data_IF_755233705387
#
_entry.id   IF_755233705387
#
_cell.length_a   1.000
_cell.length_b   1.000
_cell.length_c   1.000
_cell.angle_alpha   90.00
_cell.angle_beta   90.00
_cell.angle_gamma   90.00
#
_symmetry.space_group_name_H-M   'P 1'
#
loop_
_entity.id
_entity.type
_entity.pdbx_description
1 polymer ?
#
# COMPACT_ATOMS: atom_id res chain seq x y z
N UNK A 1 -24.01 9.25 15.40
CA UNK A 1 -23.07 10.65 15.01
C UNK A 1 -23.18 10.88 13.60
N UNK A 2 -23.18 12.11 13.74
CA UNK A 2 -23.16 12.44 11.84
C UNK A 2 -22.26 12.39 11.36
N UNK A 3 -22.24 11.92 10.01
CA UNK A 3 -21.18 11.06 9.36
C UNK A 3 -19.66 12.30 8.32
N UNK A 4 -18.77 12.39 8.50
CA UNK A 4 -17.79 13.64 7.84
C UNK A 4 -17.91 13.20 6.00
N UNK A 5 -17.95 14.26 5.28
CA UNK A 5 -17.80 13.94 4.13
C UNK A 5 -16.47 14.53 4.02
N UNK A 6 -15.77 13.67 2.93
CA UNK A 6 -14.17 13.90 2.57
C UNK A 6 -14.55 13.96 1.01
N UNK A 7 -13.80 14.73 0.53
CA UNK A 7 -13.28 14.73 -1.02
C UNK A 7 -12.15 14.62 -0.95
N UNK A 8 -11.07 13.42 -2.14
CA UNK A 8 -9.68 13.07 -1.85
C UNK A 8 -9.94 12.74 -3.49
N UNK A 9 -8.49 12.40 -3.58
CA UNK A 9 -7.88 12.08 -4.64
C UNK A 9 -7.38 10.55 -5.08
N UNK A 10 -8.05 9.38 -5.07
CA UNK A 10 -7.48 7.80 -5.08
C UNK A 10 -7.41 7.20 -6.26
N UNK A 11 -5.76 7.28 -6.72
CA UNK A 11 -5.74 6.45 -8.15
C UNK A 11 -5.94 7.66 -9.33
N UNK A 12 -5.48 8.99 -8.78
CA UNK A 12 -5.96 9.69 -9.90
C UNK A 12 -7.22 10.31 -9.75
N UNK A 13 -8.42 9.62 -9.61
CA UNK A 13 -9.72 9.94 -9.85
C UNK A 13 -10.17 10.55 -8.68
N UNK A 14 -10.87 11.60 -9.09
CA UNK A 14 -12.40 12.18 -7.87
C UNK A 14 -12.63 11.68 -6.81
N UNK A 15 -12.92 11.30 -6.04
CA UNK A 15 -13.53 10.32 -4.90
C UNK A 15 -14.50 11.01 -4.09
N UNK A 16 -15.74 11.00 -4.08
CA UNK A 16 -16.34 11.39 -2.22
C UNK A 16 -16.98 10.39 -1.70
N UNK A 17 -16.57 10.39 -0.30
CA UNK A 17 -17.16 9.35 0.44
C UNK A 17 -18.12 10.25 2.21
N UNK A 18 -18.64 9.38 2.84
CA UNK A 18 -19.33 9.59 4.15
C UNK A 18 -18.24 8.76 4.78
N UNK A 19 -17.98 9.03 6.41
CA UNK A 19 -17.03 8.42 6.72
C UNK A 19 -17.21 8.67 8.34
N UNK A 20 -16.98 7.52 9.04
CA UNK A 20 -17.25 8.29 10.95
C UNK A 20 -16.23 8.43 11.31
N UNK A 21 -16.21 9.86 12.65
CA UNK A 21 -15.05 10.30 12.78
C UNK A 21 -14.07 9.58 12.86
N UNK A 22 -14.27 7.99 13.70
CA UNK A 22 -13.26 7.02 13.68
C UNK A 22 -12.78 6.00 13.22
N UNK A 23 -13.61 6.21 11.92
CA UNK A 23 -13.45 5.29 11.18
C UNK A 23 -11.45 5.26 10.25
N UNK A 24 -11.11 4.35 10.51
CA UNK A 24 -9.66 4.30 9.66
C UNK A 24 -9.73 4.62 8.21
N UNK A 25 -8.77 5.15 7.34
CA UNK A 25 -8.96 5.12 5.86
C UNK A 25 -8.78 3.25 5.00
N UNK A 26 -8.27 2.90 6.06
CA UNK A 26 -8.20 1.57 5.50
C UNK A 26 -9.75 0.92 5.54
N UNK A 27 -10.49 0.61 6.36
CA UNK A 27 -11.76 0.88 6.75
C UNK A 27 -12.47 1.32 5.53
N UNK A 28 -12.49 2.38 5.41
CA UNK A 28 -13.17 3.16 4.24
C UNK A 28 -12.72 2.89 2.55
N UNK A 29 -11.57 2.10 2.72
CA UNK A 29 -10.69 2.06 1.10
C UNK A 29 -11.71 0.37 1.39
N UNK A 30 -11.38 -0.09 1.85
CA UNK A 30 -12.28 -1.59 1.76
C UNK A 30 -13.73 -1.57 2.00
N UNK A 31 -13.96 -1.19 2.68
CA UNK A 31 -15.79 -1.28 3.11
C UNK A 31 -16.77 -0.44 2.37
N UNK A 32 -16.28 1.36 1.80
CA UNK A 32 -16.99 1.75 1.70
C UNK A 32 -16.58 1.80 -0.33
N UNK A 33 -15.52 2.00 -0.46
CA UNK A 33 -15.17 2.03 -1.83
C UNK A 33 -14.79 0.88 -2.50
N UNK A 34 -14.80 -0.06 -1.94
CA UNK A 34 -14.30 -1.83 -2.38
C UNK A 34 -13.12 -1.78 -2.62
N UNK A 35 -12.17 -0.71 -2.72
CA UNK A 35 -10.71 -1.54 -2.83
C UNK A 35 -9.83 -2.45 -1.65
N UNK A 36 -10.01 -3.13 -1.87
CA UNK A 36 -9.63 -4.40 -0.93
C UNK A 36 -8.15 -4.76 -1.14
N UNK A 37 -7.34 -4.24 -1.96
CA UNK A 37 -5.88 -4.94 -1.90
C UNK A 37 -5.09 -4.49 -0.88
N UNK A 38 -5.48 -2.97 0.30
CA UNK A 38 -4.85 -3.08 1.39
C UNK A 38 -5.28 -4.23 2.42
N UNK A 39 -4.62 -4.47 3.30
CA UNK A 39 -5.01 -5.53 3.90
C UNK A 39 -4.74 -5.41 5.35
N UNK A 40 -5.58 -5.22 5.99
CA UNK A 40 -5.52 -5.20 7.78
C UNK A 40 -4.51 -7.08 8.07
N UNK A 41 -3.79 -6.25 8.39
CA UNK A 41 -2.77 -7.67 9.29
C UNK A 41 -2.64 -7.33 10.95
N UNK A 42 -2.44 -6.47 11.18
CA UNK A 42 -2.39 -6.17 12.69
C UNK A 42 -3.29 -4.75 13.48
N UNK A 43 -3.51 -4.15 12.56
CA UNK A 43 -4.31 -2.82 12.96
C UNK A 43 -3.35 -1.55 13.74
N UNK A 44 -2.45 -1.64 14.16
CA UNK A 44 -1.35 -1.14 14.52
C UNK A 44 -0.27 -1.00 14.58
N UNK A 45 -0.63 -0.65 13.22
CA UNK A 45 0.99 -0.35 12.28
C UNK A 45 2.27 -0.93 12.25
N UNK A 46 2.31 -1.72 12.49
CA UNK A 46 3.13 -2.89 12.79
C UNK A 46 3.67 -3.36 10.78
N UNK A 47 2.43 -4.62 10.57
CA UNK A 47 2.81 -5.65 10.08
C UNK A 47 3.11 -4.95 8.73
N UNK A 48 2.59 -3.32 8.15
CA UNK A 48 2.72 -2.82 6.72
C UNK A 48 1.74 -3.23 5.82
N UNK A 49 0.72 -4.50 5.86
CA UNK A 49 -0.39 -4.99 5.22
C UNK A 49 -0.85 -3.94 4.25
N UNK A 50 -1.44 -2.96 5.15
CA UNK A 50 -2.28 -1.76 4.77
C UNK A 50 -1.34 -0.60 4.30
N UNK A 51 -0.51 -0.93 3.66
CA UNK A 51 0.41 0.04 3.15
C UNK A 51 -0.06 0.97 2.26
N UNK A 52 -0.21 2.50 2.32
CA UNK A 52 -0.37 2.97 0.96
C UNK A 52 0.27 4.92 0.54
N UNK A 53 0.60 5.24 -0.39
CA UNK A 53 0.62 6.30 -0.38
C UNK A 53 -0.23 7.67 0.24
N UNK A 54 0.06 8.25 0.57
CA UNK A 54 -0.57 9.59 1.23
C UNK A 54 0.55 10.76 0.89
N UNK A 55 -0.38 11.45 0.07
CA UNK A 55 0.86 12.83 -0.28
C UNK A 55 1.95 13.06 -0.43
N UNK A 56 2.35 11.59 -1.77
CA UNK A 56 3.83 11.13 -1.48
C UNK A 56 5.05 10.80 -0.60
N UNK A 57 3.86 10.18 0.61
CA UNK A 57 4.68 9.66 1.88
C UNK A 57 3.98 7.94 2.13
N UNK A 58 4.88 7.35 2.44
CA UNK A 58 4.19 5.68 2.59
C UNK A 58 3.76 5.95 4.16
N UNK A 59 2.61 5.14 4.16
CA UNK A 59 1.75 5.29 5.33
C UNK A 59 0.66 3.86 5.68
N UNK A 60 0.97 3.65 7.29
CA UNK A 60 0.20 2.61 7.06
C UNK A 60 -1.39 3.60 7.34
N UNK A 61 -2.25 2.61 6.22
CA UNK A 61 -3.79 3.15 6.35
C UNK A 61 -4.61 2.95 7.40
N UNK A 62 -4.28 1.76 8.25
CA UNK A 62 -4.92 1.48 9.50
C UNK A 62 -4.45 2.57 10.63
N UNK A 63 -3.85 3.47 10.66
CA UNK A 63 -3.71 4.67 11.58
C UNK A 63 -3.81 5.58 10.97
N UNK A 64 -4.58 6.28 10.10
CA UNK A 64 -4.81 7.33 9.30
C UNK A 64 -6.36 7.27 9.50
N UNK A 65 -6.61 8.72 9.99
CA UNK A 65 -8.33 8.51 9.87
C UNK A 65 -9.06 8.76 8.73
N UNK A 66 -10.18 8.32 8.14
CA UNK A 66 -10.69 8.48 6.88
C UNK A 66 -10.75 9.89 6.55
N UNK A 67 -11.04 10.91 7.55
CA UNK A 67 -11.31 12.28 7.74
C UNK A 67 -10.07 13.00 7.37
N UNK A 68 -8.98 12.20 7.79
CA UNK A 68 -7.59 13.02 7.16
C UNK A 68 -7.13 12.87 6.14
N UNK A 69 -8.08 12.13 5.04
CA UNK A 69 -7.88 12.52 3.32
C UNK A 69 -8.58 13.09 2.38
N UNK A 70 -9.00 14.75 3.41
CA UNK A 70 -9.60 15.28 2.64
C UNK A 70 -8.69 16.25 2.51
N UNK A 71 -8.85 16.72 0.70
CA UNK A 71 -8.27 17.16 0.15
C UNK A 71 -6.96 16.42 -0.45
N UNK A 72 -6.60 15.33 -0.05
CA UNK A 72 -5.32 14.68 -0.28
C UNK A 72 -5.10 13.80 -1.45
N UNK A 73 -4.10 13.08 -1.71
CA UNK A 73 -3.97 12.74 -2.82
C UNK A 73 -3.69 10.48 -2.40
N UNK A 74 -4.51 9.70 -2.45
CA UNK A 74 -4.22 8.51 -2.08
C UNK A 74 -3.45 7.85 -3.24
N UNK A 75 -2.79 6.78 -2.95
CA UNK A 75 -2.06 5.62 -3.93
C UNK A 75 -2.21 4.69 -3.37
N UNK A 76 -2.98 3.24 -4.05
CA UNK A 76 -3.21 2.09 -3.19
C UNK A 76 -2.80 0.97 -4.50
N UNK A 77 -2.85 -0.31 -3.93
CA UNK A 77 -2.21 -0.80 -5.27
C UNK A 77 -3.05 -1.01 -6.28
N UNK A 78 -4.46 -0.85 -5.88
CA UNK A 78 -5.33 -0.55 -7.13
C UNK A 78 -4.60 0.04 -8.39
N UNK A 79 -4.49 1.11 -8.21
CA UNK A 79 -3.29 2.25 -9.07
C UNK A 79 -1.96 1.78 -9.65
N UNK A 80 -1.65 0.63 -9.21
CA UNK A 80 -0.32 0.47 -9.90
C UNK A 80 -0.38 -0.08 -10.90
N UNK A 81 -1.34 -0.83 -11.74
CA UNK A 81 -1.63 -1.52 -12.75
C UNK A 81 -2.30 -0.97 -13.38
N UNK A 82 -1.93 -0.22 -14.95
CA UNK A 82 -2.51 0.13 -16.08
C UNK A 82 -3.32 -0.92 -16.99
N UNK A 83 -4.78 -1.46 -16.67
CA UNK A 83 -5.42 -2.23 -17.48
C UNK A 83 -4.89 -3.27 -17.23
N UNK A 84 -4.45 -4.06 -18.18
CA UNK A 84 -4.06 -6.02 -18.24
C UNK A 84 -2.51 -5.43 -18.05
N UNK A 85 -2.27 -4.21 -17.88
CA UNK A 85 -0.70 -3.90 -18.05
C UNK A 85 0.00 -3.92 -16.38
N UNK A 86 0.73 -4.62 -16.11
CA UNK A 86 1.34 -4.89 -14.55
C UNK A 86 2.12 -3.73 -14.59
N UNK A 87 2.56 -3.63 -13.73
CA UNK A 87 3.64 -2.18 -13.28
C UNK A 87 5.18 -3.54 -13.41
N UNK A 88 6.23 -2.88 -13.32
CA UNK A 88 7.29 -3.87 -13.63
C UNK A 88 7.77 -4.60 -12.15
N UNK A 89 7.64 -3.49 -10.96
CA UNK A 89 7.55 -4.43 -9.79
C UNK A 89 6.38 -5.90 -9.45
N UNK A 90 5.28 -5.78 -10.41
CA UNK A 90 4.37 -6.75 -10.08
C UNK A 90 4.73 -7.71 -11.03
N UNK A 91 5.11 -7.44 -12.37
CA UNK A 91 5.85 -8.39 -12.86
C UNK A 91 6.91 -9.21 -12.39
N UNK A 92 8.03 -8.44 -11.41
CA UNK A 92 9.12 -9.18 -10.90
C UNK A 92 8.94 -10.37 -9.71
N UNK A 93 7.53 -9.44 -9.15
CA UNK A 93 7.34 -10.38 -8.08
C UNK A 93 6.51 -11.79 -8.42
N UNK A 94 6.26 -11.84 -8.85
CA UNK A 94 5.94 -12.90 -10.30
C UNK A 94 7.04 -13.46 -10.64
N UNK A 95 7.63 -13.12 -11.43
CA UNK A 95 9.14 -13.83 -11.75
C UNK A 95 9.84 -14.69 -10.84
N UNK A 96 9.82 -14.07 -9.57
CA UNK A 96 11.44 -14.25 -8.75
C UNK A 96 9.90 -15.30 -7.37
N UNK A 97 8.87 -15.28 -7.93
CA UNK A 97 8.06 -16.05 -7.03
C UNK A 97 7.59 -15.92 -5.42
N UNK A 98 7.66 -13.75 -5.62
CA UNK A 98 8.12 -13.64 -4.25
C UNK A 98 6.33 -13.18 -3.46
N UNK A 99 5.64 -14.22 -3.46
CA UNK A 99 4.53 -14.34 -2.46
C UNK A 99 3.90 -15.78 -2.64
N UNK A 100 3.55 -15.73 -1.43
CA UNK A 100 2.85 -17.18 -1.28
C UNK A 100 1.20 -17.12 -1.28
N UNK A 101 0.75 -16.46 0.04
CA UNK A 101 -0.85 -16.27 0.44
C UNK A 101 -1.07 -14.93 0.17
N UNK A 102 -0.20 -13.96 -0.19
CA UNK A 102 -0.44 -13.20 -1.18
C UNK A 102 -1.02 -11.66 -0.04
N UNK A 103 -0.96 -12.19 1.16
CA UNK A 103 -1.82 -11.00 2.17
C UNK A 103 -1.18 -9.97 2.35
N UNK A 104 0.65 -9.97 2.26
CA UNK A 104 1.36 -8.98 2.57
C UNK A 104 1.88 -8.33 1.20
N UNK A 105 1.92 -8.98 0.09
CA UNK A 105 2.17 -8.75 -1.30
C UNK A 105 1.68 -7.10 -1.34
N UNK A 106 0.32 -7.04 -1.59
CA UNK A 106 0.35 -5.52 -1.72
C UNK A 106 0.91 -4.53 -0.91
N UNK A 107 0.95 -4.35 0.38
CA UNK A 107 1.50 -3.33 1.29
C UNK A 107 3.61 -3.65 0.53
N UNK A 108 3.94 -4.83 0.36
CA UNK A 108 5.61 -5.27 -0.02
C UNK A 108 5.49 -4.38 -1.31
N UNK A 109 4.57 -4.47 -2.22
CA UNK A 109 4.93 -3.32 -3.40
C UNK A 109 4.26 -2.11 -3.56
N UNK A 110 3.81 -1.46 -2.63
CA UNK A 110 3.37 -0.06 -2.41
C UNK A 110 4.93 0.61 -1.73
N UNK A 111 5.14 -0.35 -0.93
CA UNK A 111 6.52 0.09 0.08
C UNK A 111 7.80 0.32 -0.98
N UNK A 112 7.87 -0.84 -1.82
CA UNK A 112 8.97 -1.01 -2.59
C UNK A 112 8.84 0.03 -4.12
N UNK A 113 7.91 0.97 -4.21
CA UNK A 113 7.23 1.18 -5.30
C UNK A 113 7.84 2.83 -4.38
N UNK A 114 7.37 3.05 -3.11
CA UNK A 114 7.94 4.24 -2.83
C UNK A 114 9.43 4.26 -2.35
N UNK A 115 10.41 3.20 -2.70
CA UNK A 115 11.80 3.32 -2.00
C UNK A 115 12.11 3.49 -3.25
N UNK A 116 11.74 3.11 -4.46
CA UNK A 116 12.58 3.31 -5.58
C UNK A 116 11.84 4.42 -6.41
N UNK A 117 11.43 5.18 -5.84
CA UNK A 117 10.35 7.03 -6.30
C UNK A 117 11.52 7.56 -5.58
N UNK A 118 12.10 7.17 -4.23
CA UNK A 118 13.60 7.85 -3.49
C UNK A 118 14.74 7.46 -3.71
N UNK A 119 14.98 6.71 -4.42
CA UNK A 119 16.66 5.54 -4.69
C UNK A 119 15.87 5.03 -5.78
N UNK A 120 16.39 5.37 -7.28
CA UNK A 120 15.96 3.76 -8.59
C UNK A 120 16.82 3.54 -8.35
N UNK A 121 18.33 3.07 -7.93
CA UNK A 121 19.19 2.09 -7.63
C UNK A 121 19.95 1.82 -6.48
N UNK A 122 19.17 0.96 -5.21
CA UNK A 122 19.19 0.66 -4.13
C UNK A 122 20.31 -0.36 -3.66
N UNK A 123 21.25 -0.65 -2.95
CA UNK A 123 21.60 -1.45 -2.89
C UNK A 123 20.77 -2.82 -1.69
N UNK A 124 20.94 -3.94 -1.35
CA UNK A 124 20.63 -4.94 -0.92
C UNK A 124 20.01 -4.71 0.20
N UNK A 125 21.11 -3.82 1.00
CA UNK A 125 21.16 -3.69 2.30
C UNK A 125 20.06 -2.21 2.73
N UNK A 126 19.74 -1.31 1.56
CA UNK A 126 18.74 -0.25 1.42
C UNK A 126 17.78 -0.96 1.32
N UNK A 127 17.40 -1.82 0.72
CA UNK A 127 15.67 -2.71 -0.24
C UNK A 127 15.62 -3.60 1.49
N UNK A 128 16.40 -3.86 1.92
CA UNK A 128 16.01 -4.54 3.41
C UNK A 128 15.45 -3.55 4.47
N UNK A 129 16.72 -2.73 4.11
CA UNK A 129 15.90 -1.49 5.32
C UNK A 129 14.87 -0.66 5.19
N UNK A 130 14.43 -0.58 3.70
CA UNK A 130 13.26 0.63 3.51
C UNK A 130 12.33 -0.91 3.72
N UNK A 131 12.03 -1.96 3.21
CA UNK A 131 10.94 -3.07 3.42
C UNK A 131 10.79 -2.89 4.88
N UNK A 132 11.73 -3.05 5.87
CA UNK A 132 11.68 -3.66 7.53
C UNK A 132 10.57 -3.17 7.98
N UNK A 133 9.55 -2.12 7.46
CA UNK A 133 7.99 -1.98 8.07
C UNK A 133 7.36 -2.95 7.68
N UNK A 134 7.46 -3.33 6.52
CA UNK A 134 7.02 -4.86 5.92
C UNK A 134 7.03 -6.34 6.45
N UNK A 135 6.20 -6.97 7.15
CA UNK A 135 5.97 -8.24 7.82
C UNK A 135 5.59 -9.30 6.80
N UNK A 136 6.17 -10.70 6.59
CA UNK A 136 5.99 -11.81 5.68
C UNK A 136 5.95 -13.06 6.47
N UNK A 137 5.03 -13.77 6.70
CA UNK A 137 5.62 -15.15 7.49
C UNK A 137 5.67 -15.89 6.50
N UNK A 138 5.51 -15.89 5.17
CA UNK A 138 5.49 -17.16 4.37
C UNK A 138 6.88 -17.33 3.86
N UNK A 139 7.27 -16.21 2.80
CA UNK A 139 8.39 -16.17 2.00
C UNK A 139 9.79 -16.41 2.70
N UNK A 140 10.14 -15.47 3.86
CA UNK A 140 11.31 -15.52 3.83
C UNK A 140 11.85 -14.46 3.74
N UNK A 141 11.54 -13.28 2.82
CA UNK A 141 12.01 -11.93 2.46
C UNK A 141 12.79 -11.93 1.35
N UNK A 142 13.87 -13.34 1.47
CA UNK A 142 15.10 -13.10 0.16
C UNK A 142 13.88 -12.75 -1.44
N UNK A 143 13.57 -13.34 -1.91
CA UNK A 143 12.76 -13.84 -2.93
C UNK A 143 11.76 -11.84 -3.17
N UNK A 144 11.46 -11.14 -2.10
CA UNK A 144 10.92 -9.81 -2.66
C UNK A 144 11.86 -9.14 -2.65
N UNK A 145 13.55 -9.30 -1.73
CA UNK A 145 14.11 -8.36 -1.68
C UNK A 145 14.84 -8.55 -3.17
N UNK A 146 14.70 -9.97 -3.86
CA UNK A 146 15.52 -10.05 -5.01
C UNK A 146 14.62 -9.65 -6.27
N UNK A 147 13.37 -9.44 -6.45
CA UNK A 147 12.72 -8.80 -6.80
C UNK A 147 12.46 -7.45 -7.07
N UNK A 148 12.73 -6.67 -6.31
CA UNK A 148 12.77 -5.00 -6.37
C UNK A 148 13.88 -4.66 -6.61
N UNK A 149 15.35 -5.90 -6.07
CA UNK A 149 17.02 -5.17 -6.89
C UNK A 149 16.92 -5.31 -8.51
N UNK A 150 15.97 -6.74 -9.01
CA UNK A 150 16.00 -6.85 -10.42
C UNK A 150 15.36 -5.63 -11.07
#
# INVERSE_FOLDING_TARGET
MAGVAVSTTINGDNVEYLCQPDETLLDVLRDRLGLTGAKEGCGTGDCGACSIILDDRLVCSCLVLGAEAEGRRVETIEGMAHGDRLHPLQQKFLEHAALQCGICTPGFLIAAKDLLAKNSDPTEEEIRFGLAGNLCRCTGYDKIVRAVQD
#
